data_IF_649728030180
#
_entry.id   IF_649728030180
#
_cell.length_a   1.000
_cell.length_b   1.000
_cell.length_c   1.000
_cell.angle_alpha   90.00
_cell.angle_beta   90.00
_cell.angle_gamma   90.00
#
_symmetry.space_group_name_H-M   'P 1'
#
loop_
_entity.id
_entity.type
_entity.pdbx_description
1 polymer ?
#
# COMPACT_ATOMS: atom_id res chain seq x y z
N UNK A 1 41.94 34.25 -36.86
CA UNK A 1 41.18 33.95 -36.06
C UNK A 1 42.28 32.89 -35.44
N UNK A 2 42.90 32.60 -34.19
CA UNK A 2 43.76 32.06 -33.54
C UNK A 2 43.32 30.48 -33.19
N UNK A 3 43.64 29.45 -33.83
CA UNK A 3 43.11 28.22 -33.37
C UNK A 3 42.98 28.08 -31.66
N UNK A 4 44.23 28.91 -30.80
CA UNK A 4 44.24 29.28 -29.47
C UNK A 4 43.03 29.28 -28.71
N UNK A 5 42.00 29.99 -29.12
CA UNK A 5 40.67 30.39 -28.85
C UNK A 5 39.86 29.21 -28.43
N UNK A 6 39.46 28.52 -29.63
CA UNK A 6 38.91 27.43 -30.15
C UNK A 6 39.07 26.20 -28.75
N UNK A 7 40.53 26.32 -28.19
CA UNK A 7 40.80 25.07 -27.16
C UNK A 7 40.40 25.23 -25.87
N UNK A 8 40.32 26.77 -25.86
CA UNK A 8 39.78 27.45 -24.10
C UNK A 8 38.23 27.59 -24.10
N UNK A 9 37.46 27.52 -25.04
CA UNK A 9 36.21 27.52 -24.76
C UNK A 9 36.20 26.03 -25.05
N UNK A 10 36.71 25.04 -25.53
CA UNK A 10 36.33 23.48 -25.30
C UNK A 10 35.96 22.92 -24.05
N UNK A 11 37.37 23.38 -23.25
CA UNK A 11 37.90 23.43 -22.24
C UNK A 11 36.71 23.66 -20.90
N UNK A 12 36.29 24.34 -21.33
CA UNK A 12 35.19 25.45 -20.28
C UNK A 12 33.50 24.70 -20.67
N UNK A 13 33.53 23.92 -21.58
CA UNK A 13 32.05 23.16 -21.28
C UNK A 13 32.15 21.89 -20.89
N UNK A 14 33.68 21.20 -20.43
CA UNK A 14 33.58 19.96 -20.07
C UNK A 14 33.92 19.61 -18.46
N UNK A 15 33.46 21.14 -17.97
CA UNK A 15 33.43 21.42 -16.68
C UNK A 15 32.12 21.91 -15.89
N UNK A 16 30.80 21.86 -17.15
CA UNK A 16 29.92 22.65 -16.35
C UNK A 16 28.60 21.54 -16.49
N UNK A 17 29.23 20.12 -16.57
CA UNK A 17 28.34 19.01 -16.53
C UNK A 17 28.36 18.26 -15.46
N UNK A 18 29.39 18.51 -14.03
CA UNK A 18 29.41 17.74 -12.90
C UNK A 18 29.18 18.42 -11.68
N UNK A 19 28.15 18.94 -11.68
CA UNK A 19 27.53 19.71 -10.88
C UNK A 19 26.32 19.79 -10.27
N UNK A 20 25.34 18.38 -10.58
CA UNK A 20 24.47 17.63 -9.91
C UNK A 20 24.03 16.80 -9.37
N UNK A 21 25.08 15.78 -9.12
CA UNK A 21 25.43 15.45 -7.85
C UNK A 21 25.65 15.70 -6.28
N UNK A 22 25.08 17.36 -6.23
CA UNK A 22 25.08 17.41 -4.79
C UNK A 22 24.49 16.90 -4.02
N UNK A 23 24.91 15.82 -3.67
CA UNK A 23 24.31 15.52 -2.18
C UNK A 23 23.32 15.77 -1.68
N UNK A 24 22.45 14.88 -1.47
CA UNK A 24 21.28 14.99 -0.47
C UNK A 24 21.69 14.67 0.58
N UNK A 25 22.40 15.91 1.50
CA UNK A 25 22.55 16.04 2.74
C UNK A 25 21.73 15.23 3.70
N UNK A 26 21.55 14.36 4.34
CA UNK A 26 21.21 13.26 5.42
C UNK A 26 20.85 14.73 6.02
N UNK A 27 19.46 15.16 6.53
CA UNK A 27 18.72 15.72 7.10
C UNK A 27 18.60 14.52 8.02
N UNK A 28 19.12 14.74 8.91
CA UNK A 28 19.16 14.24 10.53
C UNK A 28 17.78 14.59 10.68
N UNK A 29 16.34 14.08 10.51
CA UNK A 29 15.45 15.02 11.32
C UNK A 29 14.97 14.10 12.74
N UNK A 30 15.17 14.42 13.75
CA UNK A 30 15.20 14.60 15.23
C UNK A 30 13.35 13.81 15.41
N UNK A 31 12.56 12.76 15.26
CA UNK A 31 11.49 12.55 15.42
C UNK A 31 10.90 12.57 16.74
N UNK A 32 10.50 13.50 17.23
CA UNK A 32 9.56 13.21 18.53
C UNK A 32 8.24 12.68 18.60
N UNK A 33 7.88 11.61 19.31
CA UNK A 33 7.02 10.46 19.61
C UNK A 33 6.20 11.33 20.76
N UNK A 34 4.93 11.51 20.73
CA UNK A 34 3.81 11.81 21.50
C UNK A 34 2.81 10.70 21.37
N UNK A 35 2.90 10.08 22.66
CA UNK A 35 2.04 8.99 22.99
C UNK A 35 0.62 9.66 23.06
N UNK A 36 -0.09 9.09 22.15
CA UNK A 36 -1.79 9.70 22.42
C UNK A 36 -2.53 8.52 22.70
N UNK A 37 -3.09 8.60 23.89
CA UNK A 37 -4.43 7.88 24.20
C UNK A 37 -5.69 8.49 23.96
N UNK A 38 -6.42 7.29 23.13
CA UNK A 38 -7.73 8.01 22.89
C UNK A 38 -8.81 7.32 24.26
N UNK A 39 -9.89 8.58 24.04
CA UNK A 39 -10.95 7.55 25.21
C UNK A 39 -12.18 6.89 24.21
N UNK A 40 -11.98 5.86 24.43
CA UNK A 40 -13.82 5.29 23.75
C UNK A 40 -14.34 5.21 24.77
N UNK A 41 -15.25 5.73 24.62
CA UNK A 41 -16.31 6.03 24.81
C UNK A 41 -17.15 4.80 24.68
N UNK A 42 -17.76 4.01 25.62
CA UNK A 42 -18.26 2.60 25.40
C UNK A 42 -19.51 2.26 24.17
N UNK A 43 -19.04 3.10 23.30
CA UNK A 43 -19.75 2.43 21.98
C UNK A 43 -18.51 2.19 20.79
N UNK A 44 -17.13 2.37 21.21
CA UNK A 44 -15.97 1.91 20.73
C UNK A 44 -15.66 0.86 20.93
N UNK A 45 -14.68 0.29 19.94
CA UNK A 45 -14.05 -1.18 19.84
C UNK A 45 -12.60 -0.88 20.14
N UNK A 46 -12.11 -2.06 20.77
CA UNK A 46 -10.33 -2.18 20.68
C UNK A 46 -9.67 -2.93 19.42
N UNK A 47 -10.85 -3.16 18.76
CA UNK A 47 -10.44 -3.78 17.26
C UNK A 47 -10.88 -3.01 16.14
N UNK A 48 -10.27 -2.02 15.74
CA UNK A 48 -10.54 -1.13 14.68
C UNK A 48 -9.96 -1.81 12.81
N UNK A 49 -9.96 -2.12 11.73
CA UNK A 49 -9.54 -3.08 10.84
C UNK A 49 -8.35 -2.06 10.03
N UNK A 50 -8.49 -0.83 10.03
CA UNK A 50 -7.96 0.00 9.70
C UNK A 50 -8.13 1.40 10.11
N UNK A 51 -7.06 2.70 9.83
CA UNK A 51 -6.64 3.64 10.29
C UNK A 51 -6.51 4.57 9.36
N UNK A 52 -7.13 5.63 9.07
CA UNK A 52 -6.90 6.74 7.95
C UNK A 52 -6.86 7.82 8.67
N UNK A 53 -5.95 9.25 8.49
CA UNK A 53 -6.08 10.37 9.18
C UNK A 53 -7.08 11.46 7.91
N UNK A 54 -7.79 12.01 8.22
CA UNK A 54 -9.08 13.05 7.75
C UNK A 54 -8.02 13.65 6.59
N UNK A 55 -8.30 13.88 5.39
CA UNK A 55 -7.46 14.73 4.13
C UNK A 55 -7.57 15.88 4.26
N UNK A 56 -8.70 16.40 5.13
CA UNK A 56 -8.68 17.71 4.84
C UNK A 56 -7.94 18.52 5.90
N UNK A 57 -6.82 19.40 5.29
CA UNK A 57 -5.80 20.11 5.96
C UNK A 57 -6.20 20.62 7.06
N UNK A 58 -5.60 20.55 8.11
CA UNK A 58 -6.03 21.47 9.84
C UNK A 58 -6.60 20.61 10.44
N UNK A 59 -7.67 19.98 9.80
CA UNK A 59 -8.45 18.63 10.52
C UNK A 59 -7.62 17.94 11.08
N UNK A 60 -6.98 17.83 12.77
CA UNK A 60 -6.37 16.34 13.14
C UNK A 60 -7.42 15.54 13.54
N UNK A 61 -8.33 14.71 13.02
CA UNK A 61 -8.83 13.67 12.80
C UNK A 61 -8.28 12.35 12.72
N UNK A 62 -8.70 11.26 12.91
CA UNK A 62 -8.66 10.13 12.86
C UNK A 62 -9.46 9.27 12.27
N UNK A 63 -9.91 8.46 11.14
CA UNK A 63 -10.88 7.75 11.08
C UNK A 63 -10.72 6.46 11.22
N UNK A 64 -11.48 5.44 11.67
CA UNK A 64 -11.40 3.89 11.80
C UNK A 64 -12.25 3.08 11.24
N UNK A 65 -12.22 2.27 10.71
CA UNK A 65 -13.87 1.26 10.66
C UNK A 65 -13.69 0.66 11.76
N UNK A 66 -14.54 0.38 12.45
CA UNK A 66 -15.73 -0.28 13.56
C UNK A 66 -16.55 -1.63 12.84
N UNK A 67 -15.61 -3.29 12.68
CA UNK A 67 -16.43 -4.16 12.27
C UNK A 67 -17.41 -4.69 13.31
N UNK A 68 -17.28 -4.18 14.14
CA UNK A 68 -18.44 -4.76 16.06
C UNK A 68 -20.00 -3.83 15.12
N UNK A 69 -19.67 -2.60 14.58
CA UNK A 69 -20.82 -2.04 14.52
C UNK A 69 -20.89 -0.85 13.10
N UNK A 70 -20.35 -2.00 11.79
CA UNK A 70 -20.48 -1.46 10.75
C UNK A 70 -20.23 0.40 10.90
N UNK A 71 -19.20 0.57 11.77
CA UNK A 71 -19.71 1.82 11.25
C UNK A 71 -17.65 2.70 10.97
N UNK A 72 -17.99 3.96 10.84
CA UNK A 72 -16.83 4.69 10.20
C UNK A 72 -17.02 5.23 11.35
N UNK A 73 -15.71 5.60 12.29
CA UNK A 73 -15.37 6.24 13.61
C UNK A 73 -14.35 7.51 13.69
N UNK A 74 -15.12 8.56 14.01
CA UNK A 74 -14.42 10.15 14.04
C UNK A 74 -13.45 10.20 15.28
N UNK A 75 -12.72 10.42 15.16
CA UNK A 75 -11.87 10.58 16.55
C UNK A 75 -11.29 11.93 16.55
N UNK A 76 -11.24 12.85 17.53
CA UNK A 76 -10.20 14.00 17.37
C UNK A 76 -9.08 13.92 18.39
N UNK A 77 -8.14 14.02 17.79
CA UNK A 77 -6.75 13.82 17.58
C UNK A 77 -6.09 14.99 18.92
N UNK A 78 -6.79 16.49 19.30
CA UNK A 78 -6.56 17.19 20.34
C UNK A 78 -7.42 16.92 21.48
N UNK A 79 -8.65 16.57 21.59
CA UNK A 79 -9.49 16.24 22.47
C UNK A 79 -9.33 14.89 23.11
N UNK A 80 -8.63 14.25 22.32
CA UNK A 80 -8.09 12.85 22.62
C UNK A 80 -10.00 11.96 23.06
N UNK A 81 -10.47 12.13 21.68
CA UNK A 81 -12.34 11.41 22.02
C UNK A 81 -12.97 11.05 20.92
N UNK A 82 -14.13 10.26 21.03
CA UNK A 82 -14.86 9.77 19.76
C UNK A 82 -15.59 11.26 19.56
N UNK A 83 -15.59 11.73 18.19
CA UNK A 83 -16.61 12.58 18.09
C UNK A 83 -17.90 12.27 17.41
N UNK A 84 -17.56 11.39 16.20
CA UNK A 84 -18.76 10.82 15.93
C UNK A 84 -18.61 9.47 15.17
N UNK A 85 -19.59 8.96 15.18
CA UNK A 85 -19.73 6.99 13.96
C UNK A 85 -21.15 7.29 13.00
N UNK A 86 -20.46 6.77 12.04
CA UNK A 86 -21.54 6.75 10.92
C UNK A 86 -21.33 5.59 11.22
N UNK A 87 -22.53 4.92 10.73
CA UNK A 87 -23.46 3.74 10.31
C UNK A 87 -23.52 3.44 8.91
N UNK A 88 -23.31 2.20 8.52
CA UNK A 88 -23.88 1.45 7.28
C UNK A 88 -24.28 0.37 7.33
N UNK A 89 -25.07 0.42 6.61
CA UNK A 89 -26.22 -0.97 6.54
C UNK A 89 -24.85 -2.06 6.10
N UNK A 90 -25.19 -3.90 6.81
CA UNK A 90 -24.49 -5.00 6.27
C UNK A 90 -25.01 -5.41 5.30
N UNK A 91 -26.04 -5.24 5.10
CA UNK A 91 -27.19 -6.12 3.63
C UNK A 91 -28.21 -5.13 3.28
N UNK A 92 -28.45 -5.32 2.31
CA UNK A 92 -29.71 -4.53 1.02
C UNK A 92 -28.42 -3.62 -0.11
N UNK A 93 -29.29 -3.20 -0.84
CA UNK A 93 -28.69 -2.01 -1.56
C UNK A 93 -27.91 -0.97 -1.50
N UNK A 94 -28.01 -0.73 0.08
CA UNK A 94 -27.12 0.00 0.96
C UNK A 94 -25.99 -0.67 1.68
N UNK A 95 -26.23 -1.74 1.84
CA UNK A 95 -25.40 -2.48 2.15
C UNK A 95 -23.99 -2.83 1.83
N UNK A 96 -23.10 -2.13 2.92
CA UNK A 96 -21.30 -2.37 2.73
C UNK A 96 -21.20 -3.86 3.27
N UNK A 97 -21.81 -4.58 3.85
CA UNK A 97 -21.35 -5.91 4.13
C UNK A 97 -20.07 -5.65 5.12
N UNK A 98 -19.41 -6.84 5.06
CA UNK A 98 -17.86 -6.99 6.43
C UNK A 98 -17.05 -5.89 5.22
N UNK A 99 -16.62 -4.73 5.16
CA UNK A 99 -15.35 -4.58 4.72
C UNK A 99 -13.93 -5.23 5.43
N UNK A 100 -13.17 -5.36 4.09
CA UNK A 100 -11.78 -5.49 4.66
C UNK A 100 -11.05 -4.35 4.79
N UNK A 101 -11.38 -3.36 3.94
CA UNK A 101 -10.74 -1.76 4.27
C UNK A 101 -11.48 -1.02 3.68
N UNK A 102 -11.12 0.21 3.78
CA UNK A 102 -11.82 1.55 3.28
C UNK A 102 -10.71 2.67 2.77
N UNK A 103 -10.70 3.16 2.18
CA UNK A 103 -10.51 4.76 1.49
C UNK A 103 -11.59 5.91 1.97
N UNK A 104 -11.30 6.80 2.86
CA UNK A 104 -12.14 8.11 3.18
C UNK A 104 -11.54 9.33 2.00
N UNK A 105 -12.06 9.66 1.23
CA UNK A 105 -11.80 10.78 -0.35
C UNK A 105 -12.41 11.72 0.56
N UNK A 106 -13.61 11.93 0.92
CA UNK A 106 -14.25 13.10 1.28
C UNK A 106 -16.21 12.36 2.12
N UNK A 107 -16.82 12.93 1.99
CA UNK A 107 -18.37 12.61 2.63
C UNK A 107 -18.84 12.21 1.76
N UNK A 108 -19.11 12.54 0.50
CA UNK A 108 -19.51 11.66 -1.03
C UNK A 108 -19.01 10.50 -1.21
N UNK A 109 -17.59 10.56 -0.32
CA UNK A 109 -16.68 9.25 -1.37
C UNK A 109 -16.07 8.72 -0.32
N UNK A 110 -16.94 7.49 -0.28
CA UNK A 110 -16.40 6.46 0.71
C UNK A 110 -15.73 5.40 -0.06
N UNK A 111 -14.79 4.90 -0.27
CA UNK A 111 -14.27 3.37 -0.95
C UNK A 111 -14.40 2.61 0.45
N UNK A 112 -15.40 1.27 -0.06
CA UNK A 112 -15.31 0.59 0.61
C UNK A 112 -14.62 -0.91 -0.32
N UNK A 113 -13.75 -1.46 0.61
CA UNK A 113 -13.66 -3.26 0.12
C UNK A 113 -13.69 -4.05 1.01
N UNK A 114 -14.78 -5.51 0.02
CA UNK A 114 -15.09 -6.41 0.71
C UNK A 114 -14.72 -7.70 -0.34
N UNK A 115 -14.68 -8.50 0.44
CA UNK A 115 -14.14 -9.93 -0.57
C UNK A 115 -14.36 -9.98 -2.32
N UNK A 116 -15.74 -9.22 -2.58
CA UNK A 116 -16.24 -9.01 -3.76
C UNK A 116 -16.63 -8.39 -4.69
N UNK A 117 -16.68 -6.97 -3.53
CA UNK A 117 -17.51 -5.29 -4.47
C UNK A 117 -15.83 -4.76 -3.47
N UNK A 118 -15.81 -3.53 -4.94
CA UNK A 118 -15.52 -2.20 -4.02
C UNK A 118 -16.86 -1.58 -4.70
N UNK A 119 -16.75 -0.66 -3.21
CA UNK A 119 -18.25 0.10 -3.08
C UNK A 119 -17.66 1.38 -2.88
N UNK A 120 -18.41 2.27 -3.91
CA UNK A 120 -18.76 3.55 -3.18
C UNK A 120 -19.76 4.14 -2.63
N UNK A 121 -19.54 4.81 -1.52
CA UNK A 121 -20.86 5.43 -0.77
C UNK A 121 -20.70 6.69 -0.53
N UNK A 122 -21.26 7.45 0.44
CA UNK A 122 -21.01 8.56 1.22
C UNK A 122 -21.23 8.26 2.84
N UNK A 123 -21.40 9.16 3.32
CA UNK A 123 -21.82 9.14 5.14
C UNK A 123 -22.72 9.00 5.45
N UNK A 124 -24.10 9.60 4.69
CA UNK A 124 -25.46 9.14 4.62
C UNK A 124 -25.59 7.63 4.25
N UNK A 125 -24.56 6.81 4.35
CA UNK A 125 -24.33 5.20 3.82
C UNK A 125 -25.44 4.97 2.67
N UNK A 126 -25.64 5.80 1.72
CA UNK A 126 -25.90 5.45 0.16
C UNK A 126 -24.72 4.94 -1.39
N UNK A 127 -25.26 3.65 -0.85
CA UNK A 127 -23.82 2.79 -2.28
C UNK A 127 -24.59 3.53 -3.31
N UNK A 128 -23.52 4.63 -4.04
CA UNK A 128 -23.84 5.07 -5.30
C UNK A 128 -23.13 4.01 -6.36
N UNK A 129 -22.37 3.43 -5.81
CA UNK A 129 -21.75 2.30 -6.96
C UNK A 129 -21.50 1.13 -6.35
N UNK A 130 -21.95 -0.36 -6.89
CA UNK A 130 -21.06 -1.76 -6.52
C UNK A 130 -20.45 -1.60 -7.74
N UNK A 131 -19.11 -2.42 -7.55
CA UNK A 131 -18.29 -3.05 -8.84
C UNK A 131 -17.58 -4.40 -8.40
N UNK A 132 -18.07 -5.48 -9.15
CA UNK A 132 -18.00 -6.78 -8.69
C UNK A 132 -16.04 -7.00 -8.78
N UNK A 133 -15.12 -6.76 -7.88
CA UNK A 133 -13.79 -7.60 -8.24
C UNK A 133 -13.57 -8.72 -8.03
N UNK A 134 -14.36 -9.72 -7.66
CA UNK A 134 -14.33 -11.13 -7.82
C UNK A 134 -15.40 -11.86 -8.59
N UNK A 135 -14.41 -12.45 -9.65
CA UNK A 135 -15.26 -13.35 -10.65
C UNK A 135 -14.97 -14.86 -10.14
N UNK A 136 -15.98 -15.26 -10.04
CA UNK A 136 -15.72 -16.54 -9.73
C UNK A 136 -15.90 -17.41 -11.14
N UNK A 137 -15.22 -17.99 -11.93
CA UNK A 137 -15.01 -18.98 -12.92
C UNK A 137 -15.33 -20.12 -12.43
N UNK A 138 -16.58 -20.88 -13.34
CA UNK A 138 -17.19 -21.75 -12.70
C UNK A 138 -16.28 -23.17 -13.68
N UNK A 139 -16.02 -23.02 -14.76
CA UNK A 139 -14.86 -24.13 -15.28
C UNK A 139 -14.04 -24.52 -14.44
N UNK A 140 -13.96 -25.57 -14.12
CA UNK A 140 -12.91 -26.62 -13.65
C UNK A 140 -11.51 -26.44 -14.14
N UNK A 141 -11.62 -26.04 -15.74
CA UNK A 141 -10.80 -26.26 -16.33
C UNK A 141 -10.15 -24.73 -16.38
N UNK A 142 -10.45 -23.77 -15.83
CA UNK A 142 -9.97 -22.47 -15.94
C UNK A 142 -9.39 -22.04 -14.87
N UNK A 143 -8.97 -22.72 -14.06
CA UNK A 143 -7.87 -22.64 -12.71
C UNK A 143 -6.53 -22.57 -13.11
N UNK A 144 -6.16 -22.05 -14.47
CA UNK A 144 -4.59 -22.12 -14.85
C UNK A 144 -4.57 -21.47 -15.19
N UNK A 145 -5.24 -20.48 -15.86
CA UNK A 145 -5.49 -19.05 -16.71
C UNK A 145 -6.09 -17.85 -16.41
N UNK A 146 -6.99 -17.91 -15.16
CA UNK A 146 -7.80 -16.89 -15.08
C UNK A 146 -7.52 -16.13 -13.77
N UNK A 147 -7.11 -15.21 -13.92
CA UNK A 147 -7.13 -14.10 -13.12
C UNK A 147 -7.32 -14.05 -11.68
N UNK A 148 -6.72 -14.05 -10.89
CA UNK A 148 -6.45 -14.32 -9.25
C UNK A 148 -7.78 -13.22 -9.09
N UNK A 149 -8.28 -13.24 -8.29
CA UNK A 149 -9.12 -12.48 -7.81
C UNK A 149 -8.73 -11.10 -7.29
N UNK A 150 -9.28 -10.00 -7.45
CA UNK A 150 -8.89 -8.39 -6.50
C UNK A 150 -8.71 -9.05 -5.15
N UNK A 151 -7.62 -9.75 -4.42
CA UNK A 151 -7.90 -9.61 -2.94
C UNK A 151 -6.42 -8.90 -2.53
N UNK A 152 -7.26 -7.84 -1.84
CA UNK A 152 -6.48 -6.75 -1.40
C UNK A 152 -6.64 -7.24 0.09
N UNK A 153 -5.19 -7.70 0.60
CA UNK A 153 -5.32 -7.98 2.02
C UNK A 153 -5.52 -6.96 2.79
N UNK A 154 -6.66 -7.41 4.17
CA UNK A 154 -7.28 -6.20 4.99
C UNK A 154 -6.10 -5.72 5.21
N UNK A 155 -4.68 -5.85 5.56
CA UNK A 155 -3.43 -5.15 5.69
C UNK A 155 -2.94 -3.98 5.20
N UNK A 156 -3.30 -3.88 3.63
CA UNK A 156 -3.03 -3.02 2.90
C UNK A 156 -3.80 -2.12 2.13
N UNK A 157 -3.67 -1.12 1.93
CA UNK A 157 -4.63 0.02 1.57
C UNK A 157 -4.87 -0.26 -0.04
N UNK A 158 -5.88 -0.10 -0.76
CA UNK A 158 -5.65 0.16 -1.67
C UNK A 158 -5.91 1.72 -1.54
N UNK A 159 -5.03 2.35 -3.29
CA UNK A 159 -5.04 3.94 -2.89
C UNK A 159 -5.85 4.22 -4.14
N UNK A 160 -6.52 5.07 -4.36
CA UNK A 160 -7.67 6.01 -5.01
C UNK A 160 -6.69 6.72 -5.63
N UNK A 161 -7.26 7.30 -6.98
CA UNK A 161 -6.91 8.75 -7.68
C UNK A 161 -8.16 8.78 -8.20
N UNK A 162 -8.51 9.93 -8.19
CA UNK A 162 -10.68 10.42 -8.13
C UNK A 162 -10.08 10.80 -9.67
N UNK A 163 -9.21 11.30 -9.99
CA UNK A 163 -9.07 12.45 -11.09
C UNK A 163 -9.30 11.61 -12.60
N UNK A 164 -8.48 10.30 -12.11
CA UNK A 164 -8.79 9.37 -13.41
C UNK A 164 -9.52 8.24 -13.51
N UNK A 165 -10.33 8.48 -12.35
CA UNK A 165 -11.48 7.18 -11.47
C UNK A 165 -10.26 5.85 -11.33
N UNK A 166 -9.73 5.73 -11.14
CA UNK A 166 -8.83 4.28 -10.75
C UNK A 166 -8.08 4.25 -9.32
N UNK A 167 -8.47 2.87 -9.04
CA UNK A 167 -8.05 2.49 -7.62
C UNK A 167 -6.60 1.33 -8.07
N UNK A 168 -5.80 1.20 -7.70
CA UNK A 168 -5.06 1.08 -7.66
C UNK A 168 -4.39 0.05 -6.03
N UNK A 169 -3.91 -1.18 -6.61
CA UNK A 169 -3.89 -2.29 -5.09
C UNK A 169 -2.82 -3.07 -5.42
N UNK A 170 -2.45 -3.51 -4.23
CA UNK A 170 -1.50 -4.64 -4.05
C UNK A 170 -2.69 -6.06 -4.30
N UNK A 171 -2.17 -6.89 -5.53
CA UNK A 171 -2.10 -8.24 -5.60
C UNK A 171 -1.55 -9.11 -5.03
N UNK A 172 -2.52 -9.89 -4.35
CA UNK A 172 -1.76 -11.15 -3.37
C UNK A 172 -1.45 -12.10 -4.78
N UNK A 173 -0.34 -13.32 -4.24
CA UNK A 173 -0.30 -13.92 -4.92
C UNK A 173 -1.46 -15.11 -5.09
N UNK A 174 -1.17 -16.32 -6.21
CA UNK A 174 -2.12 -17.40 -5.75
C UNK A 174 -1.71 -17.64 -4.22
N UNK A 175 -2.68 -18.35 -4.05
CA UNK A 175 -2.56 -19.10 -2.97
C UNK A 175 -3.18 -20.69 -3.67
N UNK A 176 -2.18 -21.47 -3.96
CA UNK A 176 -2.63 -22.90 -4.05
C UNK A 176 -3.38 -23.84 -2.87
N UNK A 177 -4.25 -24.76 -3.54
CA UNK A 177 -4.99 -25.85 -2.90
C UNK A 177 -4.75 -26.13 -1.97
N UNK A 178 -3.15 -25.71 -1.44
CA UNK A 178 -2.16 -26.18 -0.11
C UNK A 178 -2.15 -25.28 0.95
N UNK A 179 -3.01 -23.44 0.52
CA UNK A 179 -2.55 -22.20 1.12
C UNK A 179 -1.46 -21.70 1.24
N UNK A 180 -0.66 -22.24 -0.04
CA UNK A 180 0.66 -21.41 0.17
C UNK A 180 0.49 -20.46 -1.31
N UNK A 181 1.53 -19.24 -0.99
CA UNK A 181 1.76 -17.76 -1.67
C UNK A 181 2.85 -18.47 -2.84
N UNK A 182 2.38 -18.60 -3.99
CA UNK A 182 3.39 -18.95 -4.97
C UNK A 182 3.16 -17.68 -6.14
N UNK A 183 4.46 -17.36 -6.03
CA UNK A 183 5.20 -15.89 -7.42
C UNK A 183 5.73 -16.42 -8.10
N UNK A 184 6.12 -16.32 -8.96
CA UNK A 184 6.96 -16.75 -10.18
C UNK A 184 7.59 -15.05 -10.56
N UNK A 185 8.44 -15.41 -11.86
CA UNK A 185 8.67 -14.00 -12.23
C UNK A 185 8.11 -13.44 -13.06
N UNK A 186 7.13 -13.90 -13.75
CA UNK A 186 6.21 -13.15 -14.53
C UNK A 186 4.92 -12.64 -13.39
N UNK A 187 4.74 -13.14 -12.14
CA UNK A 187 3.80 -12.93 -11.84
C UNK A 187 3.54 -11.05 -11.15
N UNK A 188 2.89 -10.83 -12.16
CA UNK A 188 2.20 -9.21 -11.60
C UNK A 188 2.15 -8.98 -10.32
N UNK A 189 2.30 -7.77 -9.51
CA UNK A 189 1.94 -8.04 -8.00
C UNK A 189 1.31 -6.52 -7.87
N UNK A 190 0.79 -5.72 -8.89
CA UNK A 190 0.14 -4.73 -8.83
C UNK A 190 -0.98 -4.75 -9.72
N UNK A 191 -2.21 -4.24 -9.11
CA UNK A 191 -3.34 -4.25 -10.27
C UNK A 191 -3.98 -2.94 -9.93
N UNK A 192 -4.86 -2.58 -11.35
CA UNK A 192 -5.54 -1.26 -11.36
C UNK A 192 -6.87 -1.18 -11.70
N UNK A 193 -7.91 -1.13 -11.20
CA UNK A 193 -8.93 -0.87 -11.59
C UNK A 193 -9.69 0.52 -12.03
N UNK A 194 -9.57 0.40 -13.42
CA UNK A 194 -10.79 1.84 -13.34
C UNK A 194 -12.24 1.47 -12.97
N UNK A 195 -13.26 2.19 -12.29
CA UNK A 195 -14.31 2.29 -12.04
C UNK A 195 -15.50 2.98 -12.34
N UNK A 196 -15.02 3.63 -13.65
CA UNK A 196 -15.85 4.12 -14.64
C UNK A 196 -16.45 3.05 -15.48
N UNK A 197 -15.15 2.35 -15.94
CA UNK A 197 -15.46 1.38 -17.40
C UNK A 197 -15.32 -0.45 -16.28
N UNK A 198 -14.97 -0.23 -15.48
CA UNK A 198 -15.35 -1.20 -14.79
C UNK A 198 -14.11 -2.66 -15.47
N UNK A 199 -13.00 -2.09 -15.71
CA UNK A 199 -11.86 -2.79 -16.40
C UNK A 199 -10.52 -2.43 -15.39
N UNK A 200 -10.68 -3.74 -15.11
CA UNK A 200 -8.91 -4.52 -14.11
C UNK A 200 -8.10 -4.81 -15.09
N UNK A 201 -6.75 -4.10 -14.92
CA UNK A 201 -5.68 -4.44 -15.71
C UNK A 201 -4.34 -4.85 -14.42
N UNK A 202 -3.78 -5.85 -15.32
CA UNK A 202 -2.42 -5.94 -14.21
C UNK A 202 -1.33 -4.62 -14.84
N UNK A 203 -1.02 -4.46 -13.91
CA UNK A 203 0.56 -3.29 -14.39
C UNK A 203 1.77 -4.35 -14.23
N UNK A 204 2.65 -3.69 -15.31
CA UNK A 204 3.80 -4.61 -15.46
C UNK A 204 4.95 -4.68 -14.51
N UNK A 205 4.50 -4.63 -13.18
CA UNK A 205 5.48 -4.54 -11.92
C UNK A 205 5.78 -5.97 -11.20
N UNK A 206 6.83 -6.27 -10.71
CA UNK A 206 7.25 -7.62 -10.90
C UNK A 206 7.77 -8.09 -9.29
N UNK A 207 7.56 -8.80 -9.03
CA UNK A 207 8.72 -9.41 -7.27
C UNK A 207 10.28 -9.02 -7.73
N UNK A 208 10.75 -8.49 -6.50
CA UNK A 208 12.40 -7.88 -6.79
C UNK A 208 13.04 -9.48 -6.78
N UNK A 209 14.04 -9.81 -7.36
CA UNK A 209 14.79 -10.80 -7.68
C UNK A 209 15.18 -11.37 -5.86
N UNK A 210 15.49 -10.84 -5.10
CA UNK A 210 15.56 -11.30 -3.75
C UNK A 210 14.60 -12.20 -3.10
N UNK A 211 13.30 -11.89 -3.89
CA UNK A 211 12.24 -13.10 -3.17
C UNK A 211 11.78 -14.19 -4.47
N UNK A 212 12.58 -14.22 -5.45
CA UNK A 212 12.39 -15.38 -6.53
C UNK A 212 14.07 -16.10 -6.18
N UNK A 213 14.42 -16.01 -4.93
CA UNK A 213 15.32 -17.29 -4.50
C UNK A 213 14.01 -18.40 -3.92
N UNK A 214 14.32 -19.36 -4.84
CA UNK A 214 13.75 -20.40 -4.65
C UNK A 214 13.84 -21.65 -3.50
N UNK A 215 15.17 -21.13 -2.23
CA UNK A 215 15.59 -21.45 -1.78
C UNK A 215 14.70 -21.11 -0.20
N UNK A 216 13.69 -20.06 -0.06
CA UNK A 216 13.82 -19.28 0.65
C UNK A 216 12.06 -19.18 0.69
N UNK A 217 11.47 -18.82 1.49
CA UNK A 217 9.43 -18.65 1.55
C UNK A 217 10.01 -17.81 2.70
N UNK A 218 8.79 -16.69 2.39
CA UNK A 218 8.40 -15.48 3.08
C UNK A 218 7.29 -15.65 4.01
N UNK A 219 6.31 -16.05 3.20
CA UNK A 219 4.98 -16.10 3.73
C UNK A 219 4.02 -15.07 3.27
N UNK A 220 3.54 -14.11 4.46
CA UNK A 220 2.73 -13.04 3.94
C UNK A 220 3.30 -12.00 3.14
N UNK A 221 5.04 -11.77 3.84
CA UNK A 221 5.63 -10.87 3.56
C UNK A 221 6.37 -10.34 2.18
N UNK A 222 5.96 -11.13 0.82
CA UNK A 222 5.66 -11.26 -0.33
C UNK A 222 5.04 -10.11 -0.97
N UNK A 223 3.84 -10.08 0.25
CA UNK A 223 3.00 -8.79 -0.31
C UNK A 223 3.76 -7.46 -0.52
N UNK A 224 3.39 -6.97 -1.78
CA UNK A 224 4.03 -5.35 -2.07
C UNK A 224 3.16 -4.25 -0.72
N UNK A 225 3.77 -3.13 -0.40
CA UNK A 225 3.35 -2.29 0.64
C UNK A 225 3.01 -0.89 -1.00
N UNK A 226 2.34 -0.55 -0.95
CA UNK A 226 2.00 0.64 -2.23
C UNK A 226 1.73 1.81 -1.12
N UNK A 227 2.25 2.95 -2.04
CA UNK A 227 1.66 3.90 -1.56
C UNK A 227 1.73 4.93 -3.29
N UNK A 228 0.41 5.55 -3.07
CA UNK A 228 0.54 6.69 -4.38
C UNK A 228 1.32 7.98 -4.32
N UNK A 229 2.06 9.08 -4.92
CA UNK A 229 2.48 10.44 -4.62
C UNK A 229 2.65 10.57 -6.09
N UNK A 230 1.65 11.56 -6.44
CA UNK A 230 1.48 12.12 -7.82
C UNK A 230 0.75 11.14 -9.03
N UNK A 231 1.61 11.13 -9.98
CA UNK A 231 1.71 9.66 -10.78
C UNK A 231 2.44 8.27 -10.61
N UNK A 232 2.90 8.57 -9.73
CA UNK A 232 4.15 7.42 -9.39
C UNK A 232 3.47 6.68 -8.55
N UNK A 233 3.73 5.24 -8.51
CA UNK A 233 3.62 4.29 -7.55
C UNK A 233 4.87 3.42 -6.56
N UNK A 234 4.67 4.34 -5.35
CA UNK A 234 6.12 3.88 -4.79
C UNK A 234 5.82 2.57 -3.78
N UNK A 235 6.37 1.84 -3.94
CA UNK A 235 5.83 -0.13 -3.59
C UNK A 235 7.44 -0.51 -2.45
N UNK A 236 7.37 -0.39 -1.76
CA UNK A 236 8.41 -1.43 -0.43
C UNK A 236 7.80 -2.67 0.46
N UNK A 237 8.82 -3.26 0.60
CA UNK A 237 8.32 -4.73 1.11
C UNK A 237 8.89 -4.88 2.83
N UNK A 238 7.95 -5.35 3.44
CA UNK A 238 8.25 -5.67 4.60
C UNK A 238 9.77 -6.61 5.08
N UNK A 239 10.33 -6.87 4.19
CA UNK A 239 11.24 -7.53 4.03
C UNK A 239 12.77 -6.55 3.88
N UNK A 240 12.62 -5.64 3.40
CA UNK A 240 14.11 -4.91 2.82
C UNK A 240 13.50 -3.49 3.18
N UNK A 241 14.66 -3.01 3.35
CA UNK A 241 15.10 -1.63 2.94
C UNK A 241 14.68 -0.86 1.71
N UNK A 242 14.85 -1.83 0.70
CA UNK A 242 14.69 -1.45 -0.37
C UNK A 242 13.25 -0.65 -0.66
N UNK A 243 12.94 0.51 -1.38
CA UNK A 243 12.20 1.28 -1.95
C UNK A 243 12.14 1.15 -3.55
N UNK A 244 11.11 0.87 -4.30
CA UNK A 244 10.92 1.02 -5.90
C UNK A 244 10.04 1.99 -6.29
N UNK A 245 10.41 2.85 -6.88
CA UNK A 245 9.49 4.25 -7.54
C UNK A 245 8.99 3.72 -9.34
N UNK A 246 8.22 3.59 -9.96
CA UNK A 246 7.35 3.43 -10.61
C UNK A 246 6.29 4.68 -11.26
N UNK A 247 6.19 4.83 -12.58
CA UNK A 247 5.54 5.49 -13.33
C UNK A 247 3.83 4.74 -13.12
N UNK A 248 2.69 5.59 -13.23
CA UNK A 248 1.60 4.28 -13.46
C UNK A 248 1.58 3.38 -14.40
N UNK A 249 2.34 3.83 -15.27
CA UNK A 249 2.30 2.22 -16.06
C UNK A 249 3.04 0.88 -15.77
N UNK A 250 4.03 1.56 -14.97
CA UNK A 250 5.00 0.63 -14.25
C UNK A 250 6.20 0.06 -15.25
N UNK A 251 6.49 1.14 -15.84
CA UNK A 251 7.51 0.63 -17.31
C UNK A 251 8.56 1.79 -16.85
N UNK A 252 9.02 2.74 -15.87
CA UNK A 252 9.86 3.40 -15.90
C UNK A 252 10.50 3.12 -13.82
N UNK A 253 11.76 2.53 -13.61
CA UNK A 253 11.75 2.17 -12.31
C UNK A 253 13.22 2.96 -11.84
N UNK A 254 13.14 3.21 -10.68
CA UNK A 254 13.81 3.88 -9.79
C UNK A 254 13.78 2.80 -8.56
N UNK A 255 15.15 3.02 -7.80
CA UNK A 255 15.19 1.74 -6.82
C UNK A 255 16.03 3.00 -5.86
N UNK A 256 15.80 2.90 -4.36
CA UNK A 256 16.68 3.45 -3.40
C UNK A 256 17.01 2.08 -2.10
N UNK A 257 18.11 2.53 -1.55
CA UNK A 257 18.69 1.75 -0.18
C UNK A 257 18.06 2.77 0.45
N UNK A 258 17.45 2.24 1.74
CA UNK A 258 16.85 3.12 3.29
C UNK A 258 17.50 2.19 4.21
N UNK A 259 18.41 1.94 4.36
CA UNK A 259 19.37 1.19 5.38
C UNK A 259 18.69 1.81 6.43
N UNK A 260 18.34 0.60 7.63
CA UNK A 260 18.59 1.28 8.92
C UNK A 260 19.85 0.80 9.51
N UNK A 261 20.05 1.89 10.67
CA UNK A 261 21.32 1.70 11.18
C UNK A 261 21.38 1.15 12.52
N UNK A 262 20.25 0.55 12.81
CA UNK A 262 20.18 -0.28 14.07
C UNK A 262 19.58 -1.84 14.19
N UNK A 263 19.26 -2.25 12.56
CA UNK A 263 18.69 -2.99 12.62
C UNK A 263 19.00 -4.28 11.00
N UNK A 264 18.53 -5.54 11.04
CA UNK A 264 19.23 -6.34 9.49
C UNK A 264 18.15 -5.31 8.70
N UNK A 265 18.58 -5.44 7.35
CA UNK A 265 17.94 -4.54 6.11
C UNK A 265 17.41 -5.17 5.49
N UNK A 266 17.64 -6.60 5.65
CA UNK A 266 17.31 -7.75 4.69
C UNK A 266 16.52 -8.93 5.65
N UNK A 267 15.46 -8.97 6.04
CA UNK A 267 15.14 -10.26 6.59
C UNK A 267 15.21 -11.64 5.29
N UNK A 268 15.56 -12.71 6.30
CA UNK A 268 16.01 -13.80 5.18
C UNK A 268 14.35 -14.77 5.33
N UNK A 269 14.00 -15.30 4.71
CA UNK A 269 13.00 -15.97 4.47
C UNK A 269 13.12 -17.88 5.37
N UNK A 270 12.61 -18.48 5.96
CA UNK A 270 12.35 -19.70 5.97
C UNK A 270 13.32 -20.49 5.24
N UNK A 271 13.53 -21.98 5.20
CA UNK A 271 14.29 -22.44 4.13
C UNK A 271 12.29 -22.96 3.23
N UNK A 272 12.79 -23.50 2.25
CA UNK A 272 11.48 -24.38 1.37
C UNK A 272 11.00 -25.21 2.05
N UNK A 273 11.57 -26.11 2.73
CA UNK A 273 11.40 -27.34 2.99
C UNK A 273 10.77 -26.74 4.76
N UNK A 274 10.43 -25.36 5.42
CA UNK A 274 9.62 -25.66 6.22
C UNK A 274 8.68 -24.66 6.11
N UNK A 275 8.14 -24.07 4.55
CA UNK A 275 7.04 -23.50 3.73
C UNK A 275 5.46 -23.80 4.29
N UNK A 276 5.37 -25.71 5.02
CA UNK A 276 4.22 -26.08 6.19
C UNK A 276 4.29 -25.53 7.30
N UNK A 277 4.87 -25.22 8.05
CA UNK A 277 5.50 -24.75 9.09
C UNK A 277 5.30 -23.04 9.54
N UNK A 278 3.92 -23.24 9.72
CA UNK A 278 3.18 -21.71 9.88
C UNK A 278 3.97 -21.06 11.60
N UNK A 279 4.11 -21.96 11.94
CA UNK A 279 5.11 -21.56 13.46
C UNK A 279 6.12 -20.89 13.32
N UNK A 280 7.00 -21.46 12.77
CA UNK A 280 8.46 -20.97 11.82
C UNK A 280 8.23 -19.89 11.25
N UNK A 281 7.65 -19.79 10.26
CA UNK A 281 7.07 -18.33 9.22
C UNK A 281 6.90 -17.44 10.40
N UNK A 282 5.79 -17.22 11.37
CA UNK A 282 5.57 -16.68 12.01
C UNK A 282 6.84 -15.45 13.10
N UNK A 283 7.20 -16.88 13.75
CA UNK A 283 8.31 -16.88 14.76
C UNK A 283 9.69 -16.02 13.92
N UNK A 284 10.07 -16.14 12.68
CA UNK A 284 10.87 -16.00 11.39
C UNK A 284 10.35 -14.12 11.43
N UNK A 285 9.40 -14.13 10.90
CA UNK A 285 8.86 -12.76 10.82
C UNK A 285 8.61 -11.99 11.76
N UNK A 286 8.26 -12.62 13.19
CA UNK A 286 8.28 -11.24 14.41
C UNK A 286 9.58 -11.32 15.27
N UNK A 287 10.66 -11.82 14.42
CA UNK A 287 11.86 -11.85 14.78
C UNK A 287 12.98 -11.34 14.22
N UNK A 288 12.40 -11.08 12.76
CA UNK A 288 12.90 -10.06 11.96
C UNK A 288 12.63 -8.62 11.86
N UNK A 289 13.39 -7.44 11.37
CA UNK A 289 13.33 -6.30 10.84
C UNK A 289 12.18 -6.21 10.16
N UNK A 290 11.05 -5.75 10.31
CA UNK A 290 9.97 -5.33 9.52
C UNK A 290 10.09 -3.90 9.00
N UNK A 291 9.52 -3.65 7.88
CA UNK A 291 9.56 -2.50 7.36
C UNK A 291 7.99 -2.37 7.35
N UNK A 292 7.58 -1.31 8.00
CA UNK A 292 5.90 -0.99 7.80
C UNK A 292 5.69 0.28 6.51
N UNK A 293 4.38 0.09 5.79
CA UNK A 293 4.74 0.88 4.33
C UNK A 293 4.65 2.21 4.58
N UNK A 294 5.21 2.99 3.96
CA UNK A 294 5.52 4.35 3.39
C UNK A 294 4.47 4.86 3.81
N UNK A 295 4.59 5.67 4.66
CA UNK A 295 3.63 6.92 4.43
C UNK A 295 4.34 8.40 3.64
N UNK A 296 3.48 9.23 3.45
CA UNK A 296 3.53 10.32 2.65
C UNK A 296 3.03 11.31 3.04
N UNK A 297 3.56 12.28 4.02
CA UNK A 297 3.11 14.03 4.47
C UNK A 297 3.13 14.79 3.45
N UNK A 298 2.02 14.69 2.56
CA UNK A 298 1.85 15.80 1.82
C UNK A 298 2.06 16.96 1.99
N UNK A 299 1.90 17.86 3.51
CA UNK A 299 2.01 19.31 4.19
C UNK A 299 3.80 19.76 3.86
N UNK A 300 4.46 18.22 3.64
CA UNK A 300 5.77 18.62 4.19
C UNK A 300 6.56 18.26 2.56
N UNK A 301 5.46 17.38 1.84
CA UNK A 301 6.86 16.51 0.98
C UNK A 301 7.42 15.71 1.38
N UNK A 302 7.28 15.09 2.44
CA UNK A 302 8.28 13.82 3.14
C UNK A 302 7.65 12.26 3.13
N UNK A 303 8.37 12.07 2.94
CA UNK A 303 8.23 10.32 3.08
C UNK A 303 8.88 9.77 4.44
N UNK A 304 7.99 8.98 4.82
CA UNK A 304 8.45 7.97 6.31
C UNK A 304 7.81 6.34 6.27
N UNK A 305 9.16 6.27 6.79
CA UNK A 305 8.89 4.22 6.96
C UNK A 305 9.18 3.82 8.88
N UNK A 306 8.51 3.38 9.04
CA UNK A 306 8.79 2.66 10.67
C UNK A 306 9.52 1.37 10.01
N UNK A 307 10.27 0.90 11.06
CA UNK A 307 10.73 -0.27 11.10
C UNK A 307 10.96 -0.81 12.67
#
# INVERSE_FOLDING_TARGET
MSTKHFLILSFMFLFSSCESERLMREKVFGLSFEQKSIKLSGKGTEMYLQWQLHPQKGLKALLAFNPMNNSLDFFDLEKKELIKSYFFEEEGPNGVGQPSSFYFQDEEHIYFENARFLLISNLKGIVKKRIRIWQQNTSADSLANDINPIHIPSYFPFYIDSITAEMYYARTAYIDRQMFINYDENSKIIGKLNWNTEKAIDIPIYLPDFYLNKKEYFGTAYNPQLCLWADKLIINYQTSSKIFIYNSSGKQKREYDLPSSYTSNQLKGVPISAREDFTKINQNLSRGTEFYPLHHDKSNGIFYRFH
#
